data_IF_441717848782
#
_entry.id   IF_441717848782
#
_cell.length_a   1.000
_cell.length_b   1.000
_cell.length_c   1.000
_cell.angle_alpha   90.00
_cell.angle_beta   90.00
_cell.angle_gamma   90.00
#
_symmetry.space_group_name_H-M   'P 1'
#
loop_
_entity.id
_entity.type
_entity.pdbx_description
1 polymer ?
#
# COMPACT_ATOMS: atom_id res chain seq x y z
N UNK A 1 33.34 17.32 -33.81
CA UNK A 1 33.28 17.43 -32.51
C UNK A 1 31.50 17.33 -32.07
N UNK A 2 30.86 17.76 -32.98
CA UNK A 2 29.22 17.62 -32.96
C UNK A 2 28.60 15.86 -32.24
N UNK A 3 29.33 15.24 -33.59
CA UNK A 3 28.34 13.61 -33.45
C UNK A 3 28.75 12.73 -31.92
N UNK A 4 29.87 13.52 -31.22
CA UNK A 4 30.47 12.77 -30.36
C UNK A 4 30.07 13.25 -28.97
N UNK A 5 29.28 14.53 -29.11
CA UNK A 5 28.39 14.96 -28.12
C UNK A 5 26.90 14.73 -27.81
N UNK A 6 26.74 14.42 -29.38
CA UNK A 6 24.96 13.72 -29.47
C UNK A 6 24.78 12.42 -29.06
N UNK A 7 26.26 11.84 -29.05
CA UNK A 7 26.02 10.40 -28.56
C UNK A 7 26.04 10.22 -26.69
N UNK A 8 26.84 11.48 -26.13
CA UNK A 8 27.27 11.42 -24.75
C UNK A 8 25.84 11.80 -24.44
N UNK A 9 25.28 13.29 -24.88
CA UNK A 9 23.86 13.20 -24.33
C UNK A 9 22.73 12.20 -24.74
N UNK A 10 22.80 11.52 -25.72
CA UNK A 10 21.98 10.54 -25.88
C UNK A 10 22.17 9.42 -24.53
N UNK A 11 23.30 8.94 -24.28
CA UNK A 11 23.82 8.08 -23.24
C UNK A 11 23.01 8.20 -22.04
N UNK A 12 23.25 10.04 -21.79
CA UNK A 12 22.85 10.72 -20.52
C UNK A 12 21.18 10.95 -20.21
N UNK A 13 20.03 10.79 -21.17
CA UNK A 13 19.22 10.97 -21.43
C UNK A 13 18.38 9.44 -21.14
N UNK A 14 19.48 8.43 -22.00
CA UNK A 14 19.02 7.00 -21.96
C UNK A 14 18.84 6.49 -20.44
N UNK A 15 20.11 6.74 -19.68
CA UNK A 15 20.39 6.42 -18.47
C UNK A 15 19.45 7.20 -17.14
N UNK A 16 18.59 8.51 -17.25
CA UNK A 16 17.82 9.22 -16.83
C UNK A 16 16.81 8.41 -17.22
N UNK A 17 16.41 7.89 -18.49
CA UNK A 17 14.91 7.24 -18.69
C UNK A 17 14.96 5.70 -17.98
N UNK A 18 16.13 5.47 -17.89
CA UNK A 18 16.12 3.82 -16.94
C UNK A 18 15.99 3.94 -15.57
N UNK A 19 16.16 5.01 -14.64
CA UNK A 19 16.32 5.17 -13.49
C UNK A 19 14.88 5.37 -13.10
N UNK A 20 14.04 6.05 -14.07
CA UNK A 20 12.61 6.21 -13.64
C UNK A 20 11.72 5.08 -14.05
N UNK A 21 11.93 4.07 -14.64
CA UNK A 21 11.42 2.63 -14.27
C UNK A 21 11.01 1.91 -13.45
N UNK A 22 12.08 1.87 -12.47
CA UNK A 22 12.25 1.38 -10.88
C UNK A 22 11.63 1.60 -9.96
N UNK A 23 10.34 2.61 -9.78
CA UNK A 23 9.27 2.79 -8.61
C UNK A 23 7.94 1.82 -9.19
N UNK A 24 8.67 0.40 -8.98
CA UNK A 24 7.35 -0.47 -8.53
C UNK A 24 6.53 -0.22 -7.48
N UNK A 25 5.60 0.49 -7.29
CA UNK A 25 4.48 0.40 -6.48
C UNK A 25 4.32 -0.56 -5.70
N UNK A 26 5.19 -1.44 -4.72
CA UNK A 26 4.25 -2.49 -3.82
C UNK A 26 3.10 -1.90 -3.34
N UNK A 27 2.44 -3.38 -3.86
CA UNK A 27 1.43 -3.37 -3.14
C UNK A 27 1.12 -3.30 -1.67
N UNK A 28 0.49 -2.41 -1.04
CA UNK A 28 0.25 -2.78 0.71
C UNK A 28 -0.08 -4.17 1.08
N UNK A 29 0.42 -4.62 1.67
CA UNK A 29 0.23 -6.29 2.02
C UNK A 29 -0.92 -6.18 3.19
N UNK A 30 -2.04 -6.99 3.38
CA UNK A 30 -3.07 -7.26 3.84
C UNK A 30 -2.57 -6.93 5.53
N UNK A 31 -3.55 -6.15 5.77
CA UNK A 31 -2.57 -5.99 7.56
C UNK A 31 -3.71 -7.09 8.43
N UNK A 32 -3.49 -7.80 8.74
CA UNK A 32 -4.08 -8.58 9.79
C UNK A 32 -4.48 -8.35 11.07
N UNK A 33 -5.85 -8.26 11.35
CA UNK A 33 -6.16 -7.14 12.45
C UNK A 33 -7.26 -8.21 13.07
N UNK A 34 -7.15 -8.50 14.63
CA UNK A 34 -7.69 -9.46 15.42
C UNK A 34 -8.49 -8.45 16.23
N UNK A 35 -10.19 -9.08 16.34
CA UNK A 35 -10.65 -8.45 17.32
C UNK A 35 -11.01 -9.41 18.50
N UNK A 36 -10.61 -8.91 19.44
CA UNK A 36 -11.47 -9.90 20.94
C UNK A 36 -12.11 -9.22 21.66
N UNK A 37 -13.33 -10.24 21.64
CA UNK A 37 -14.18 -10.08 21.79
C UNK A 37 -15.28 -11.03 22.65
N UNK A 38 -15.92 -10.76 23.81
CA UNK A 38 -17.16 -11.61 24.65
C UNK A 38 -17.92 -12.67 23.39
N UNK A 39 -18.09 -13.68 23.84
CA UNK A 39 -18.58 -14.62 22.84
C UNK A 39 -20.42 -15.27 23.61
N UNK A 40 -19.81 -14.78 24.82
CA UNK A 40 -21.46 -15.32 25.44
C UNK A 40 -21.81 -13.93 26.45
N UNK A 41 -23.11 -14.08 27.48
CA UNK A 41 -23.42 -13.29 28.77
C UNK A 41 -23.51 -11.77 28.11
N UNK A 42 -23.65 -11.18 29.55
CA UNK A 42 -24.19 -9.70 28.91
C UNK A 42 -23.36 -8.66 28.28
N UNK A 43 -22.26 -9.03 28.71
CA UNK A 43 -21.29 -8.13 27.86
C UNK A 43 -20.98 -8.42 26.67
N UNK A 44 -20.93 -10.03 25.86
CA UNK A 44 -21.05 -10.32 24.16
C UNK A 44 -22.11 -9.16 23.60
N UNK A 45 -23.58 -8.75 24.64
CA UNK A 45 -24.43 -7.72 24.13
C UNK A 45 -24.14 -6.58 23.76
N UNK A 46 -23.30 -5.90 24.44
CA UNK A 46 -22.75 -4.74 24.85
C UNK A 46 -21.91 -4.20 23.60
N UNK A 47 -20.69 -5.77 23.53
CA UNK A 47 -19.84 -5.54 22.47
C UNK A 47 -19.76 -5.92 21.20
N UNK A 48 -21.27 -6.84 21.07
CA UNK A 48 -21.58 -7.17 19.54
C UNK A 48 -21.70 -5.80 18.45
N UNK A 49 -22.48 -5.06 18.78
CA UNK A 49 -22.54 -3.77 18.14
C UNK A 49 -20.99 -3.26 17.94
N UNK A 50 -20.07 -2.99 19.03
CA UNK A 50 -18.94 -2.45 18.31
C UNK A 50 -17.99 -3.11 17.73
N UNK A 51 -18.21 -4.47 17.89
CA UNK A 51 -17.39 -5.30 16.82
C UNK A 51 -17.77 -5.48 15.55
N UNK A 52 -18.73 -5.30 15.37
CA UNK A 52 -19.83 -4.83 14.24
C UNK A 52 -19.40 -3.70 13.21
N UNK A 53 -19.55 -2.56 13.87
CA UNK A 53 -18.67 -1.32 14.10
C UNK A 53 -17.59 -1.53 13.10
N UNK A 54 -16.45 -2.26 14.12
CA UNK A 54 -14.98 -1.88 13.74
C UNK A 54 -14.86 -2.70 12.40
N UNK A 55 -15.62 -3.70 12.08
CA UNK A 55 -15.27 -4.71 10.74
C UNK A 55 -16.04 -3.80 9.60
N UNK A 56 -16.91 -3.18 9.58
CA UNK A 56 -17.33 -2.22 8.72
C UNK A 56 -16.71 -0.95 8.22
N UNK A 57 -15.95 -0.42 9.70
CA UNK A 57 -14.93 0.65 9.24
C UNK A 57 -13.80 0.13 9.03
N UNK A 58 -12.81 -1.32 8.92
CA UNK A 58 -12.20 -2.01 8.42
C UNK A 58 -12.60 -2.11 6.83
N UNK A 59 -13.72 -2.60 6.45
CA UNK A 59 -14.22 -2.57 5.31
C UNK A 59 -14.08 -1.54 4.33
N UNK A 60 -14.37 -0.39 5.11
CA UNK A 60 -14.49 1.16 4.21
C UNK A 60 -13.06 1.55 4.45
N UNK A 61 -12.07 1.09 5.10
CA UNK A 61 -10.41 2.03 4.71
C UNK A 61 -9.79 1.10 3.53
#
# INVERSE_FOLDING_TARGET
MQRRSLIKAFTLSASIAAMGLSWSIQAAETIKVGILHSLSGTMAISETSLKDMALMTIDEI
#
